data_IF_072198846808
#
_entry.id   IF_072198846808
#
_cell.length_a   1.000
_cell.length_b   1.000
_cell.length_c   1.000
_cell.angle_alpha   90.00
_cell.angle_beta   90.00
_cell.angle_gamma   90.00
#
_symmetry.space_group_name_H-M   'P 1'
#
loop_
_entity.id
_entity.type
_entity.pdbx_description
1 polymer ?
#
# COMPACT_ATOMS: atom_id res chain seq x y z
N UNK A 1 -16.78 4.34 24.23
CA UNK A 1 -17.41 3.49 23.11
C UNK A 1 -17.58 3.74 22.07
N UNK A 2 -16.98 3.63 21.13
CA UNK A 2 -16.81 4.09 19.82
C UNK A 2 -18.22 4.69 18.89
N UNK A 3 -18.07 4.95 18.14
CA UNK A 3 -19.75 4.84 16.55
C UNK A 3 -19.23 3.99 15.83
N UNK A 4 -19.70 2.68 15.43
CA UNK A 4 -19.56 2.76 13.71
C UNK A 4 -20.47 2.92 13.01
N UNK A 5 -19.91 3.25 11.65
CA UNK A 5 -20.57 3.93 10.66
C UNK A 5 -21.09 3.00 10.03
N UNK A 6 -22.80 2.60 9.79
CA UNK A 6 -23.34 2.02 8.88
C UNK A 6 -23.80 3.05 7.69
N UNK A 7 -23.84 2.28 6.55
CA UNK A 7 -24.58 3.39 5.39
C UNK A 7 -26.39 2.78 5.10
N UNK A 8 -27.05 3.40 5.62
CA UNK A 8 -28.61 3.41 5.14
C UNK A 8 -28.68 2.66 3.67
N UNK A 9 -28.80 1.25 3.39
CA UNK A 9 -28.76 0.89 2.21
C UNK A 9 -29.92 1.58 0.91
N UNK A 10 -30.88 1.75 1.53
CA UNK A 10 -31.93 2.90 0.55
C UNK A 10 -31.70 4.65 0.29
N UNK A 11 -30.89 4.82 1.68
CA UNK A 11 -30.20 6.38 1.09
C UNK A 11 -29.26 6.70 0.95
N UNK A 12 -28.28 5.68 1.08
CA UNK A 12 -26.58 5.84 1.03
C UNK A 12 -26.03 6.89 1.96
N UNK A 13 -26.81 7.38 2.86
CA UNK A 13 -26.36 8.26 4.00
C UNK A 13 -25.98 7.71 4.90
N UNK A 14 -24.50 7.71 5.92
CA UNK A 14 -23.87 7.74 6.52
C UNK A 14 -24.85 7.77 8.50
N UNK A 15 -24.92 6.21 8.66
CA UNK A 15 -25.24 6.45 10.09
C UNK A 15 -24.27 6.11 10.99
N UNK A 16 -24.01 6.26 12.24
CA UNK A 16 -22.72 6.45 12.70
C UNK A 16 -23.33 5.16 13.91
N UNK A 17 -22.84 4.20 13.93
CA UNK A 17 -23.39 3.32 14.76
C UNK A 17 -22.31 3.31 16.16
N UNK A 18 -20.80 3.33 15.60
CA UNK A 18 -19.57 3.07 16.60
C UNK A 18 -18.60 4.61 15.84
N UNK A 19 -18.54 5.49 16.69
CA UNK A 19 -17.74 6.44 16.10
C UNK A 19 -16.32 6.36 15.91
N UNK A 20 -15.49 6.82 15.41
CA UNK A 20 -13.81 6.89 15.21
C UNK A 20 -13.91 6.76 17.03
N UNK A 21 -12.78 5.83 16.77
CA UNK A 21 -12.00 5.86 18.59
C UNK A 21 -11.80 7.53 18.97
N UNK A 22 -12.35 7.41 19.91
CA UNK A 22 -12.13 9.08 20.54
C UNK A 22 -10.66 9.37 20.82
N UNK A 23 -9.87 8.07 21.23
CA UNK A 23 -8.49 8.86 21.20
C UNK A 23 -7.79 9.10 20.49
N UNK A 24 -8.14 8.95 19.17
CA UNK A 24 -7.31 9.81 17.90
C UNK A 24 -8.34 10.83 17.41
N UNK A 25 -7.84 12.09 18.17
CA UNK A 25 -7.95 13.45 17.52
C UNK A 25 -7.18 13.95 16.06
N UNK A 26 -8.27 13.50 15.18
CA UNK A 26 -7.93 14.45 13.53
C UNK A 26 -7.14 15.45 14.23
N UNK A 27 -6.00 15.97 13.18
CA UNK A 27 -5.03 17.39 13.48
C UNK A 27 -5.57 18.03 12.56
N UNK A 28 -6.13 17.39 11.42
CA UNK A 28 -6.38 18.54 9.80
C UNK A 28 -7.74 17.61 9.71
N UNK A 29 -7.99 18.87 8.56
CA UNK A 29 -9.55 18.54 7.76
C UNK A 29 -9.15 16.91 6.79
N UNK A 30 -7.63 16.80 6.32
CA UNK A 30 -7.19 15.60 5.45
C UNK A 30 -6.93 14.39 6.07
N UNK A 31 -6.99 14.31 7.70
CA UNK A 31 -7.33 13.47 8.30
C UNK A 31 -8.44 12.76 8.80
N UNK A 32 -9.51 13.81 8.92
CA UNK A 32 -11.00 13.60 9.02
C UNK A 32 -11.86 12.89 8.29
N UNK A 33 -11.13 13.38 6.70
CA UNK A 33 -11.51 12.78 5.56
C UNK A 33 -10.97 11.24 5.70
N UNK A 34 -9.55 10.96 5.77
CA UNK A 34 -9.28 9.72 6.01
C UNK A 34 -10.04 9.19 7.14
N UNK A 35 -10.21 9.33 8.03
CA UNK A 35 -11.03 8.60 9.41
C UNK A 35 -12.46 8.44 8.95
N UNK A 36 -13.05 9.03 7.96
CA UNK A 36 -14.23 8.65 7.68
C UNK A 36 -14.24 7.48 6.28
N UNK A 37 -13.38 7.70 5.37
CA UNK A 37 -13.24 7.28 4.25
C UNK A 37 -12.99 5.85 4.24
N UNK A 38 -11.77 5.31 5.63
CA UNK A 38 -11.47 4.14 5.67
C UNK A 38 -11.91 3.46 6.93
N UNK A 39 -12.91 3.84 7.74
CA UNK A 39 -13.25 3.35 8.39
C UNK A 39 -13.15 1.78 9.01
N UNK A 40 -13.56 0.71 7.60
CA UNK A 40 -13.43 -0.42 7.49
C UNK A 40 -11.63 -1.04 7.34
N UNK A 41 -11.06 0.10 6.80
CA UNK A 41 -9.29 -0.67 6.65
C UNK A 41 -8.98 -0.78 8.05
N UNK A 42 -8.20 -1.69 8.21
CA UNK A 42 -7.33 -2.03 9.57
C UNK A 42 -5.82 -2.13 9.28
N UNK A 43 -5.25 -2.10 8.05
CA UNK A 43 -3.82 -2.26 7.35
C UNK A 43 -3.46 -1.50 6.42
N UNK A 44 -2.60 -1.16 6.58
CA UNK A 44 -1.61 0.44 5.79
C UNK A 44 -0.59 -0.79 4.75
N UNK A 45 -1.03 -0.63 3.58
CA UNK A 45 0.31 -0.32 2.93
C UNK A 45 0.90 0.74 1.98
N UNK A 46 1.98 1.13 2.24
CA UNK A 46 2.55 2.37 1.06
C UNK A 46 3.25 1.37 0.97
N UNK A 47 3.06 2.04 -1.25
CA UNK A 47 4.14 1.98 -2.00
C UNK A 47 4.27 2.72 -2.92
N UNK A 48 5.61 3.05 -3.63
CA UNK A 48 6.31 4.11 -4.09
C UNK A 48 5.83 4.63 -5.62
N UNK A 49 5.47 3.18 -6.23
CA UNK A 49 5.43 2.81 -7.77
C UNK A 49 3.56 2.15 -7.68
N UNK A 50 3.25 2.46 -9.12
CA UNK A 50 2.24 2.07 -9.36
C UNK A 50 2.90 0.60 -10.00
N UNK A 51 1.98 -0.86 -9.31
CA UNK A 51 2.91 -1.76 -9.93
C UNK A 51 3.54 -2.48 -8.52
N UNK A 52 4.23 -1.85 -7.43
CA UNK A 52 4.77 -2.02 -6.83
C UNK A 52 4.12 -2.94 -5.67
N UNK A 53 2.81 -2.70 -5.63
CA UNK A 53 1.69 -3.68 -4.25
C UNK A 53 1.49 -5.10 -5.07
N UNK A 54 1.56 -5.14 -6.27
CA UNK A 54 1.27 -6.57 -6.73
C UNK A 54 2.55 -7.18 -6.83
N UNK A 55 3.94 -6.76 -6.89
CA UNK A 55 5.39 -7.17 -7.42
C UNK A 55 5.55 -7.68 -5.67
N UNK A 56 5.53 -6.65 -4.97
CA UNK A 56 5.99 -6.69 -3.66
C UNK A 56 4.87 -7.68 -2.60
N UNK A 57 3.79 -7.06 -2.44
CA UNK A 57 2.48 -7.81 -1.55
C UNK A 57 1.17 -8.01 -2.47
N UNK A 58 0.89 -8.87 -3.23
CA UNK A 58 0.06 -9.08 -4.23
C UNK A 58 -0.87 -10.16 -4.13
N UNK A 59 -0.16 -11.30 -3.12
CA UNK A 59 -0.75 -12.63 -2.50
C UNK A 59 -1.12 -12.05 -0.97
N UNK A 60 -0.82 -10.99 -0.34
CA UNK A 60 -1.57 -10.37 0.47
C UNK A 60 -2.72 -9.57 0.52
N UNK A 61 -2.56 -8.70 -0.59
CA UNK A 61 -3.85 -7.93 -1.52
C UNK A 61 -4.88 -8.70 -2.17
N UNK A 62 -4.50 -10.13 -2.69
CA UNK A 62 -5.38 -11.18 -3.26
C UNK A 62 -6.61 -11.74 -2.14
N UNK A 63 -5.44 -11.86 -0.91
CA UNK A 63 -6.30 -12.71 0.19
C UNK A 63 -7.13 -11.69 1.23
N UNK A 64 -6.49 -10.39 1.44
CA UNK A 64 -7.12 -9.39 2.21
C UNK A 64 -7.47 -8.09 2.07
N UNK A 65 -7.71 -7.86 0.43
CA UNK A 65 -7.60 -6.54 0.03
C UNK A 65 -9.25 -5.37 1.03
N UNK A 66 -10.10 -5.95 1.15
CA UNK A 66 -10.99 -4.86 1.81
C UNK A 66 -10.56 -4.57 2.88
N UNK A 67 -9.42 -5.43 3.89
CA UNK A 67 -9.31 -4.81 4.97
C UNK A 67 -7.78 -3.81 4.82
N UNK A 68 -7.41 -3.24 3.52
CA UNK A 68 -6.17 -2.46 3.31
C UNK A 68 -6.50 -1.29 2.75
N UNK A 69 -6.30 -0.33 2.96
CA UNK A 69 -5.96 0.75 2.34
C UNK A 69 -4.34 0.69 1.54
N UNK A 70 -4.51 1.05 0.57
CA UNK A 70 -3.13 1.69 -0.50
C UNK A 70 -2.90 2.78 -0.74
N UNK A 71 -1.86 3.18 -0.05
CA UNK A 71 -1.20 4.46 -0.66
C UNK A 71 0.10 4.50 -1.64
N UNK A 72 -0.19 4.62 -2.87
CA UNK A 72 0.81 4.82 -4.12
C UNK A 72 1.68 6.66 -3.71
N UNK A 73 3.01 6.33 -3.89
CA UNK A 73 3.37 7.70 -3.20
C UNK A 73 3.62 8.60 -4.74
N UNK A 74 3.62 8.03 -5.52
CA UNK A 74 3.61 8.63 -7.18
C UNK A 74 3.11 8.65 -8.19
N UNK A 75 3.02 9.48 -9.53
CA UNK A 75 1.83 9.07 -10.47
C UNK A 75 0.46 9.71 -10.25
N UNK A 76 -0.20 10.39 -9.07
CA UNK A 76 -1.52 10.36 -9.21
C UNK A 76 -1.72 11.77 -10.47
N UNK A 77 -0.93 12.60 -11.16
CA UNK A 77 -1.49 13.33 -12.35
C UNK A 77 -0.89 12.84 -13.42
N UNK A 78 -0.42 11.55 -13.75
CA UNK A 78 -0.51 10.31 -14.78
C UNK A 78 -2.01 9.65 -15.11
N UNK A 79 -2.54 9.90 -15.84
CA UNK A 79 -3.95 9.78 -15.95
C UNK A 79 -3.65 8.60 -16.54
N UNK A 80 -2.91 7.76 -17.63
CA UNK A 80 -2.32 6.70 -17.53
C UNK A 80 -2.18 5.45 -16.80
N UNK A 81 -1.68 6.13 -15.43
CA UNK A 81 -0.97 4.98 -14.61
C UNK A 81 -1.89 5.13 -13.48
N UNK A 82 -2.43 5.94 -13.43
CA UNK A 82 -3.67 6.30 -12.08
C UNK A 82 -4.91 5.31 -13.13
N UNK A 83 -5.10 5.65 -14.07
CA UNK A 83 -6.46 3.93 -14.48
C UNK A 83 -6.07 3.00 -14.39
N UNK A 84 -4.63 2.15 -14.56
CA UNK A 84 -3.84 1.19 -14.65
C UNK A 84 -4.24 0.45 -12.70
N UNK A 85 -3.76 1.62 -12.10
CA UNK A 85 -3.59 1.30 -10.37
C UNK A 85 -5.08 1.20 -9.94
N UNK A 86 -6.32 2.11 -10.62
CA UNK A 86 -7.49 2.35 -9.85
C UNK A 86 -7.98 0.64 -10.70
N UNK A 87 -7.77 0.37 -11.78
CA UNK A 87 -8.37 -0.80 -12.22
C UNK A 87 -7.62 -2.31 -11.33
N UNK A 88 -6.36 -2.08 -10.72
CA UNK A 88 -6.04 -2.89 -9.96
C UNK A 88 -6.50 -3.07 -8.43
N UNK A 89 -6.89 -1.97 -8.28
CA UNK A 89 -7.49 -1.97 -6.90
C UNK A 89 -8.83 -2.29 -7.05
N UNK A 90 -9.86 -2.02 -7.89
CA UNK A 90 -10.92 -2.65 -8.03
C UNK A 90 -10.82 -4.12 -8.39
N UNK A 91 -10.27 -4.82 -9.09
CA UNK A 91 -10.05 -5.85 -9.33
C UNK A 91 -9.20 -6.96 -7.52
N UNK A 92 -8.73 -6.45 -7.12
CA UNK A 92 -8.43 -6.71 -5.31
C UNK A 92 -9.36 -6.17 -4.39
N UNK A 93 -10.35 -5.72 -4.93
CA UNK A 93 -11.40 -4.88 -3.80
C UNK A 93 -10.61 -4.25 -2.60
N UNK A 94 -9.87 -3.55 -2.95
CA UNK A 94 -9.24 -3.36 -1.60
C UNK A 94 -10.07 -2.02 -1.51
N UNK A 95 -9.98 -1.97 0.22
CA UNK A 95 -10.87 -1.37 0.97
C UNK A 95 -10.90 0.04 0.87
N UNK A 96 -9.80 1.18 0.79
CA UNK A 96 -9.70 2.04 0.16
C UNK A 96 -8.18 2.41 -0.09
N UNK A 97 -8.12 3.27 -1.42
CA UNK A 97 -6.71 3.80 -1.84
C UNK A 97 -7.12 5.14 -1.75
N UNK A 98 -5.32 5.16 -2.54
CA UNK A 98 -4.70 7.00 -2.41
C UNK A 98 -3.52 6.80 -3.10
N UNK A 99 -3.43 7.80 -4.35
CA UNK A 99 -2.24 8.32 -5.41
C UNK A 99 -1.97 9.38 -4.51
N UNK A 100 -0.40 9.73 -4.30
CA UNK A 100 0.01 10.87 -3.95
C UNK A 100 0.60 11.47 -5.33
N UNK A 101 1.19 12.83 -5.57
CA UNK A 101 1.72 13.19 -6.67
C UNK A 101 3.08 13.82 -6.50
N UNK A 102 3.88 12.55 -5.94
CA UNK A 102 5.47 13.08 -5.38
C UNK A 102 5.91 12.61 -6.96
N UNK A 103 7.08 13.52 -7.49
CA UNK A 103 7.91 13.18 -8.07
C UNK A 103 8.32 11.48 -8.32
N UNK A 104 7.98 10.72 -9.85
CA UNK A 104 8.84 9.86 -10.19
C UNK A 104 9.89 10.13 -10.43
N UNK A 105 11.58 9.53 -10.00
CA UNK A 105 12.61 9.87 -10.28
C UNK A 105 13.48 9.05 -9.67
N UNK A 106 14.40 8.70 -10.17
CA UNK A 106 15.92 7.87 -9.64
C UNK A 106 16.85 8.62 -8.89
N UNK A 107 16.67 10.06 -9.37
CA UNK A 107 17.21 11.19 -8.23
C UNK A 107 16.08 11.91 -7.16
N UNK A 108 15.68 11.44 -6.36
CA UNK A 108 14.50 11.98 -5.71
C UNK A 108 14.89 13.07 -4.74
N UNK A 109 14.80 14.17 -4.99
CA UNK A 109 15.31 15.64 -3.64
C UNK A 109 13.95 15.62 -3.30
N UNK A 110 12.94 15.32 -3.19
CA UNK A 110 11.58 15.76 -1.93
C UNK A 110 11.86 14.30 -1.04
N UNK A 111 11.37 14.39 -0.09
CA UNK A 111 11.11 13.51 1.19
C UNK A 111 9.79 13.43 1.55
N UNK A 112 9.42 12.15 1.69
CA UNK A 112 8.27 12.01 1.21
C UNK A 112 7.66 12.43 2.97
N UNK A 113 6.18 13.53 3.08
CA UNK A 113 5.42 13.51 4.15
C UNK A 113 4.23 12.27 4.54
N UNK A 114 4.48 11.99 5.31
CA UNK A 114 3.69 10.54 5.63
C UNK A 114 2.45 10.89 7.11
N UNK A 115 3.13 11.85 7.73
CA UNK A 115 2.46 11.63 8.65
C UNK A 115 0.82 11.90 9.25
N UNK A 116 -0.14 12.22 8.67
CA UNK A 116 -1.29 12.37 8.52
C UNK A 116 -1.58 11.04 7.93
N UNK A 117 -0.93 10.23 7.18
CA UNK A 117 -1.49 9.26 6.67
C UNK A 117 -1.50 7.88 7.15
N UNK A 118 -0.02 7.80 8.70
CA UNK A 118 0.44 7.07 9.37
C UNK A 118 -0.22 7.37 10.37
N UNK A 119 -0.78 8.43 10.97
CA UNK A 119 -1.18 8.98 12.61
C UNK A 119 -2.77 9.14 12.66
N UNK A 120 -3.20 9.18 11.77
CA UNK A 120 -5.12 9.29 12.11
C UNK A 120 -5.53 8.35 12.48
N UNK A 121 -5.39 7.39 12.77
CA UNK A 121 -6.07 6.24 13.76
C UNK A 121 -4.45 5.51 13.76
N UNK A 122 -4.91 3.97 14.74
CA UNK A 122 -4.11 3.07 14.91
C UNK A 122 -4.78 1.93 13.82
N UNK A 123 -3.13 1.43 13.24
CA UNK A 123 -3.35 0.13 12.01
C UNK A 123 -2.93 -1.05 13.05
N UNK A 124 -3.67 -1.97 12.44
CA UNK A 124 -3.59 -3.69 12.94
C UNK A 124 -1.97 -3.76 12.42
N UNK A 125 -1.70 -3.27 10.96
CA UNK A 125 -0.75 -3.61 10.04
C UNK A 125 0.00 -2.46 9.32
N UNK A 126 1.07 -1.91 9.68
CA UNK A 126 1.59 -1.16 8.27
C UNK A 126 2.93 -2.12 7.54
N UNK A 127 2.96 -2.04 6.39
CA UNK A 127 3.57 -2.66 5.61
C UNK A 127 4.42 -1.73 4.46
N UNK A 128 5.38 -1.30 3.79
CA UNK A 128 5.85 -0.83 3.43
C UNK A 128 7.04 -1.43 2.66
N UNK A 129 8.27 -0.68 1.68
CA UNK A 129 9.60 -1.11 1.66
C UNK A 129 10.49 -1.40 2.29
N UNK A 130 11.45 -1.93 2.08
CA UNK A 130 12.78 -2.35 3.02
C UNK A 130 13.78 -1.23 2.94
N UNK A 131 14.45 -1.38 3.80
CA UNK A 131 15.53 -0.23 3.55
C UNK A 131 16.46 -0.42 2.64
N UNK A 132 16.69 -1.46 2.21
CA UNK A 132 17.78 -1.37 0.94
C UNK A 132 16.52 -1.50 -0.17
N UNK A 133 15.85 -1.09 -0.41
CA UNK A 133 14.99 -0.57 -1.51
C UNK A 133 14.82 -1.78 -2.93
N UNK A 134 14.58 -2.99 -1.97
CA UNK A 134 14.38 -4.79 -2.93
C UNK A 134 15.80 -4.90 -3.70
N UNK A 135 15.51 -4.05 -4.76
CA UNK A 135 17.11 -4.09 -5.70
C UNK A 135 17.71 -2.78 -5.45
N UNK A 136 17.59 -2.22 -4.80
CA UNK A 136 18.58 -1.10 -4.59
C UNK A 136 17.86 0.19 -5.50
N UNK A 137 16.38 -0.05 -5.10
CA UNK A 137 15.61 1.49 -6.44
C UNK A 137 15.50 2.52 -5.13
N UNK A 138 15.82 4.19 -5.24
CA UNK A 138 16.22 5.01 -4.44
C UNK A 138 15.10 5.58 -4.04
N UNK A 139 13.83 5.38 -4.60
CA UNK A 139 12.20 6.40 -3.86
C UNK A 139 12.12 5.16 -2.84
N UNK A 140 12.20 3.75 -3.19
CA UNK A 140 11.21 2.36 -2.29
C UNK A 140 12.78 2.96 -0.69
N UNK A 141 13.71 2.77 -1.16
CA UNK A 141 14.68 3.70 0.62
C UNK A 141 14.19 5.09 1.07
N UNK A 142 13.06 5.91 0.55
CA UNK A 142 12.85 6.99 0.99
C UNK A 142 11.07 6.72 1.58
N UNK A 143 10.78 5.52 0.74
CA UNK A 143 9.58 5.00 1.66
C UNK A 143 9.60 4.56 2.58
N UNK A 144 10.15 3.43 3.26
CA UNK A 144 11.17 3.02 4.62
C UNK A 144 11.32 3.92 4.92
N UNK A 145 12.23 5.05 4.92
CA UNK A 145 12.98 6.26 5.87
C UNK A 145 11.65 6.78 6.13
N UNK A 146 10.46 7.25 5.09
CA UNK A 146 9.08 8.26 5.92
C UNK A 146 8.28 7.50 6.63
N UNK A 147 8.24 6.50 6.36
CA UNK A 147 7.46 5.29 7.60
C UNK A 147 8.05 4.93 8.82
N UNK A 148 9.51 4.91 8.83
CA UNK A 148 10.30 4.72 9.77
C UNK A 148 10.38 6.29 10.85
N UNK A 149 10.15 7.30 10.46
CA UNK A 149 9.80 8.68 10.41
C UNK A 149 8.82 8.62 11.64
N UNK A 150 7.62 7.99 11.32
CA UNK A 150 6.42 8.21 11.74
C UNK A 150 6.10 6.84 12.45
N UNK A 151 6.76 5.90 12.66
CA UNK A 151 6.51 4.51 13.55
C UNK A 151 7.53 3.49 13.61
N UNK A 152 7.86 3.10 14.79
CA UNK A 152 8.71 1.99 14.45
C UNK A 152 7.93 0.46 14.64
N UNK A 153 6.61 0.75 14.40
CA UNK A 153 5.75 -0.52 14.53
C UNK A 153 5.09 -1.01 13.02
N UNK A 154 6.15 -1.41 12.03
CA UNK A 154 5.57 -1.82 10.95
C UNK A 154 6.53 -2.78 10.32
N UNK A 155 6.17 -3.39 8.67
CA UNK A 155 6.37 -4.73 8.19
C UNK A 155 6.90 -4.17 7.07
N UNK A 156 7.97 -4.70 6.56
CA UNK A 156 8.98 -4.42 5.11
C UNK A 156 8.75 -5.78 4.60
N UNK A 157 8.72 -5.53 3.16
CA UNK A 157 8.99 -6.71 2.23
C UNK A 157 9.95 -7.53 2.16
N UNK A 158 9.94 -8.24 2.31
CA UNK A 158 11.30 -9.61 2.63
C UNK A 158 11.17 -10.71 1.76
N UNK A 159 12.07 -10.85 0.55
CA UNK A 159 12.87 -12.24 0.46
C UNK A 159 12.23 -13.19 1.26
N UNK A 160 11.57 -14.37 0.39
CA UNK A 160 11.67 -15.90 1.06
C UNK A 160 12.52 -16.85 0.41
N UNK A 161 12.85 -17.77 0.54
CA UNK A 161 13.58 -18.67 -0.04
C UNK A 161 12.16 -20.05 -0.85
N UNK A 162 11.15 -19.45 -0.10
CA UNK A 162 10.07 -20.37 -0.99
C UNK A 162 9.25 -19.90 -2.42
N UNK A 163 8.78 -20.49 -2.98
CA UNK A 163 8.28 -19.79 -4.02
C UNK A 163 6.79 -19.59 -3.66
N UNK A 164 6.01 -19.17 -4.52
CA UNK A 164 4.38 -18.51 -4.44
C UNK A 164 3.78 -19.89 -4.88
N UNK A 165 2.67 -20.21 -4.30
CA UNK A 165 1.88 -21.48 -4.95
C UNK A 165 1.89 -21.11 -6.56
N UNK A 166 1.14 -22.06 -7.45
CA UNK A 166 0.87 -21.56 -8.99
C UNK A 166 -0.01 -20.45 -9.27
N UNK A 167 -1.71 -20.94 -8.51
CA UNK A 167 -2.64 -19.98 -8.68
C UNK A 167 -2.41 -18.98 -8.33
N UNK A 168 -2.02 -18.48 -7.35
CA UNK A 168 -1.31 -17.23 -6.94
C UNK A 168 -0.61 -16.23 -7.53
N UNK A 169 0.67 -16.73 -8.38
CA UNK A 169 1.65 -16.75 -9.19
C UNK A 169 0.94 -16.22 -10.76
N UNK A 170 0.01 -17.07 -11.24
CA UNK A 170 -0.69 -16.63 -12.04
C UNK A 170 -1.74 -15.71 -12.03
N UNK A 171 -2.69 -16.03 -10.97
CA UNK A 171 -3.46 -14.35 -10.71
C UNK A 171 -2.97 -13.00 -10.47
N UNK A 172 -1.69 -13.29 -10.14
CA UNK A 172 -0.55 -11.80 -9.68
C UNK A 172 -0.27 -11.62 -11.11
N UNK A 173 0.35 -12.67 -12.02
CA UNK A 173 0.69 -12.19 -13.55
C UNK A 173 -0.52 -11.64 -13.92
N UNK A 174 -1.81 -12.27 -13.86
CA UNK A 174 -3.32 -11.68 -14.78
C UNK A 174 -3.36 -9.94 -14.65
N UNK A 175 -3.45 -9.86 -12.92
CA UNK A 175 -2.80 -8.44 -12.95
C UNK A 175 -2.09 -7.24 -13.00
N UNK A 176 -1.09 -7.87 -13.41
CA UNK A 176 -0.01 -7.36 -13.62
C UNK A 176 -0.11 -6.64 -15.16
N UNK A 177 -0.75 -7.29 -15.98
CA UNK A 177 -0.89 -7.01 -17.06
C UNK A 177 -2.14 -5.89 -17.34
N UNK A 178 -2.70 -5.49 -16.33
CA UNK A 178 -3.06 -4.28 -16.05
C UNK A 178 -2.66 -3.09 -16.14
N UNK A 179 -1.07 -3.01 -15.69
CA UNK A 179 -0.11 -2.10 -15.65
C UNK A 179 0.47 -2.03 -17.30
N UNK A 180 -0.71 -1.85 -18.70
CA UNK A 180 0.10 -1.97 -19.62
C UNK A 180 1.39 -1.36 -20.25
N UNK A 181 1.50 0.21 -19.45
CA UNK A 181 2.86 1.09 -19.18
C UNK A 181 3.85 0.70 -18.66
N UNK A 182 3.77 0.22 -17.92
CA UNK A 182 5.10 -0.44 -17.16
C UNK A 182 5.50 -2.21 -17.71
N UNK A 183 4.87 -2.91 -18.31
CA UNK A 183 5.08 -3.79 -18.72
C UNK A 183 6.67 -3.96 -19.35
N UNK A 184 8.11 -2.74 -19.31
CA UNK A 184 8.83 -2.92 -19.67
C UNK A 184 9.42 -3.09 -18.43
N UNK A 185 8.84 -2.73 -17.71
CA UNK A 185 10.01 -2.19 -16.59
C UNK A 185 9.51 -3.42 -15.59
N UNK A 186 8.22 -4.18 -15.31
CA UNK A 186 7.92 -5.11 -14.88
C UNK A 186 8.42 -6.46 -15.70
N UNK A 187 8.64 -6.37 -16.96
CA UNK A 187 9.32 -7.86 -17.50
C UNK A 187 10.68 -7.27 -16.97
N UNK A 188 11.41 -6.42 -17.04
CA UNK A 188 13.01 -6.18 -16.81
C UNK A 188 13.57 -6.74 -15.28
N UNK A 189 12.10 -6.40 -14.03
CA UNK A 189 11.73 -7.03 -12.68
C UNK A 189 12.20 -8.40 -12.66
N UNK A 190 11.28 -9.08 -13.45
CA UNK A 190 10.76 -10.41 -14.27
C UNK A 190 12.09 -11.34 -14.23
N UNK A 191 12.98 -10.31 -14.49
CA UNK A 191 14.05 -11.30 -15.75
C UNK A 191 15.55 -11.08 -14.97
N UNK A 192 15.46 -10.00 -14.30
CA UNK A 192 16.51 -9.06 -13.60
C UNK A 192 16.28 -9.98 -11.96
N UNK A 193 15.36 -9.34 -11.39
CA UNK A 193 14.93 -9.55 -10.24
C UNK A 193 13.99 -10.85 -9.83
N UNK A 194 14.05 -11.66 -10.63
CA UNK A 194 12.94 -12.64 -10.48
C UNK A 194 12.57 -13.90 -9.48
N UNK A 195 13.57 -13.37 -8.59
CA UNK A 195 13.66 -13.77 -7.01
C UNK A 195 12.55 -13.21 -6.11
N UNK A 196 13.08 -11.99 -6.34
CA UNK A 196 11.34 -10.99 -5.62
C UNK A 196 9.95 -11.51 -6.53
N UNK A 197 9.98 -11.15 -7.75
CA UNK A 197 8.43 -11.83 -8.31
C UNK A 197 7.82 -12.82 -8.18
N UNK A 198 8.68 -14.33 -7.95
CA UNK A 198 8.43 -15.76 -7.87
C UNK A 198 8.53 -15.89 -5.97
N UNK A 199 8.78 -15.22 -5.08
CA UNK A 199 9.08 -15.06 -4.08
C UNK A 199 7.67 -15.24 -3.12
N UNK A 200 7.57 -16.15 -2.22
CA UNK A 200 6.62 -15.80 -1.07
C UNK A 200 6.58 -14.62 -0.07
N UNK A 201 7.82 -13.45 -0.71
CA UNK A 201 7.15 -12.26 -0.37
C UNK A 201 6.45 -11.52 0.14
N UNK A 202 5.25 -11.77 -0.49
CA UNK A 202 4.00 -11.51 -0.39
C UNK A 202 3.20 -11.85 1.05
N UNK A 203 4.00 -13.12 1.39
CA UNK A 203 3.41 -13.53 2.58
C UNK A 203 4.52 -13.85 3.87
N UNK A 204 5.79 -13.09 3.12
CA UNK A 204 6.53 -13.32 4.44
C UNK A 204 7.47 -12.03 4.40
N UNK A 205 6.60 -10.97 5.51
CA UNK A 205 7.16 -10.08 5.95
C UNK A 205 7.89 -9.86 6.57
N UNK A 206 8.69 -9.40 7.29
CA UNK A 206 9.76 -8.86 8.43
C UNK A 206 9.19 -7.55 9.70
N UNK A 207 8.42 -8.18 10.58
CA UNK A 207 8.68 -6.93 11.31
C UNK A 207 9.91 -6.18 11.31
N UNK A 208 10.05 -4.81 11.08
CA UNK A 208 11.22 -3.93 11.40
C UNK A 208 11.34 -3.83 13.09
N UNK A 209 12.25 -4.00 13.84
CA UNK A 209 12.60 -4.04 15.08
C UNK A 209 13.59 -2.62 14.59
N UNK A 210 13.31 -1.32 15.45
CA UNK A 210 14.02 -0.63 15.30
C UNK A 210 15.10 -1.26 15.77
N UNK A 211 16.85 -1.43 15.26
CA UNK A 211 17.96 -1.86 16.10
C UNK A 211 18.70 -0.47 16.91
N UNK A 212 18.10 -0.39 18.39
CA UNK A 212 18.57 0.61 19.02
C UNK A 212 19.77 0.70 19.61
#
# INVERSE_FOLDING_TARGET
>A
KGFDVMYDKLTLQPYFIHGPDPSVKPKTAKTLEYAFNDYQTTKLMIISHPDDELIFGGVELIKHGPEYKVICLTNNSNNIRKSEFKSVMEKLNIGSWEMLNYEDTLHPTQKFNLQDIITYKNWDKIVTHNPIGEYGHPQHKLAFDAVKKETNNFYVFSKSNEKLEQDYLDYKVELLRLYKSEQPVINQIKTKNGSWFKSNSDTNYIEYESIT
#
